data_IF_174554886290
#
_entry.id   IF_174554886290
#
_cell.length_a   1.000
_cell.length_b   1.000
_cell.length_c   1.000
_cell.angle_alpha   90.00
_cell.angle_beta   90.00
_cell.angle_gamma   90.00
#
_symmetry.space_group_name_H-M   'P 1'
#
loop_
_entity.id
_entity.type
_entity.pdbx_description
1 polymer ?
#
# COMPACT_ATOMS: atom_id res chain seq x y z
N UNK A 1 -16.27 20.63 2.58
CA UNK A 1 -14.64 20.00 2.09
C UNK A 1 -14.80 21.08 1.54
N UNK A 2 -13.18 20.93 0.67
CA UNK A 2 -12.35 22.17 -0.45
C UNK A 2 -12.52 21.87 -1.18
N UNK A 3 -13.38 21.73 -2.12
CA UNK A 3 -13.68 21.18 -3.72
C UNK A 3 -13.07 22.03 -4.73
N UNK A 4 -12.19 22.22 -4.62
CA UNK A 4 -11.44 23.47 -5.74
C UNK A 4 -10.85 22.85 -6.99
N UNK A 5 -11.53 22.71 -7.94
CA UNK A 5 -11.88 22.05 -9.18
C UNK A 5 -10.20 22.41 -10.11
N UNK A 6 -9.67 23.45 -10.23
CA UNK A 6 -8.68 23.70 -10.37
C UNK A 6 -7.38 22.75 -10.01
N UNK A 7 -7.07 22.80 -8.31
CA UNK A 7 -6.00 21.87 -8.04
C UNK A 7 -7.00 20.23 -8.07
N UNK A 8 -7.81 19.84 -8.40
CA UNK A 8 -7.77 18.41 -8.29
C UNK A 8 -7.69 18.32 -10.02
N UNK A 9 -8.37 18.85 -10.96
CA UNK A 9 -7.64 18.93 -12.53
C UNK A 9 -6.13 18.67 -12.39
N UNK A 10 -5.23 19.79 -11.58
CA UNK A 10 -3.93 19.44 -11.74
C UNK A 10 -3.35 17.91 -10.70
N UNK A 11 -3.88 17.68 -10.08
CA UNK A 11 -3.18 16.66 -9.38
C UNK A 11 -3.84 15.54 -9.82
N UNK A 12 -4.86 15.05 -11.25
CA UNK A 12 -5.28 14.24 -11.67
C UNK A 12 -4.47 14.38 -12.84
N UNK A 13 -3.69 14.99 -13.59
CA UNK A 13 -3.20 15.22 -14.50
C UNK A 13 -1.68 15.00 -14.17
N UNK A 14 -1.39 15.25 -12.80
CA UNK A 14 0.16 14.79 -12.38
C UNK A 14 0.31 12.98 -12.10
N UNK A 15 -1.22 13.26 -11.67
CA UNK A 15 -1.37 11.28 -11.93
C UNK A 15 -1.44 10.46 -12.98
N UNK A 16 -2.04 11.00 -13.78
CA UNK A 16 -1.76 10.05 -15.24
C UNK A 16 -0.45 10.50 -16.05
N UNK A 17 0.47 11.50 -15.91
CA UNK A 17 1.75 11.65 -15.88
C UNK A 17 2.15 10.35 -15.51
N UNK A 18 2.69 10.65 -13.91
CA UNK A 18 3.28 9.49 -13.06
C UNK A 18 2.43 7.98 -13.83
N UNK A 19 1.28 7.85 -14.12
CA UNK A 19 1.23 6.07 -14.23
C UNK A 19 1.98 5.91 -15.82
N UNK A 20 1.98 6.96 -16.18
CA UNK A 20 2.50 7.22 -17.87
C UNK A 20 4.44 6.93 -17.64
N UNK A 21 4.67 7.43 -17.13
CA UNK A 21 6.59 7.44 -16.86
C UNK A 21 6.64 6.32 -16.12
N UNK A 22 5.85 5.26 -15.16
CA UNK A 22 6.34 4.59 -14.51
C UNK A 22 5.71 3.34 -14.88
N UNK A 23 5.36 3.28 -15.93
CA UNK A 23 4.13 2.10 -16.67
C UNK A 23 3.26 1.40 -15.80
N UNK A 24 2.04 2.15 -14.85
CA UNK A 24 1.86 1.39 -13.31
C UNK A 24 0.44 0.52 -14.23
N UNK A 25 0.61 1.11 -15.45
CA UNK A 25 -1.43 0.30 -15.84
C UNK A 25 -0.62 -0.87 -16.78
N UNK A 26 0.65 -1.09 -17.34
CA UNK A 26 0.99 -3.00 -17.81
C UNK A 26 1.28 -3.46 -15.99
N UNK A 27 1.47 -3.14 -15.11
CA UNK A 27 2.22 -3.64 -13.99
C UNK A 27 2.05 -5.55 -13.59
N UNK A 28 0.41 -5.66 -13.56
CA UNK A 28 0.41 -7.11 -13.42
C UNK A 28 0.88 -8.26 -14.49
N UNK A 29 1.44 -7.54 -15.78
CA UNK A 29 1.87 -7.92 -16.84
C UNK A 29 3.47 -8.87 -17.11
N UNK A 30 4.35 -7.13 -16.00
CA UNK A 30 5.46 -7.52 -16.68
C UNK A 30 6.30 -7.20 -15.49
N UNK A 31 5.93 -6.58 -14.43
CA UNK A 31 6.81 -6.36 -13.32
C UNK A 31 7.47 -7.82 -12.53
N UNK A 32 9.20 -7.78 -12.87
CA UNK A 32 9.29 -8.60 -12.18
C UNK A 32 10.15 -7.77 -10.66
N UNK A 33 9.51 -7.87 -9.74
CA UNK A 33 10.02 -7.30 -8.20
C UNK A 33 11.19 -7.02 -7.97
N UNK A 34 11.90 -6.19 -7.38
CA UNK A 34 13.35 -6.35 -7.11
C UNK A 34 13.79 -7.17 -6.37
N UNK A 35 14.92 -8.19 -6.25
CA UNK A 35 15.98 -8.69 -5.41
C UNK A 35 15.61 -8.52 -3.86
N UNK A 36 15.96 -7.36 -3.84
CA UNK A 36 15.66 -6.78 -2.55
C UNK A 36 14.50 -6.38 -1.63
N UNK A 37 13.45 -6.07 -2.75
CA UNK A 37 12.00 -6.39 -1.82
C UNK A 37 11.73 -7.50 -1.74
N UNK A 38 12.19 -7.99 -2.64
CA UNK A 38 11.74 -9.83 -2.05
C UNK A 38 12.03 -10.17 -1.09
N UNK A 39 13.57 -9.85 -0.43
CA UNK A 39 14.45 -10.72 0.46
C UNK A 39 14.16 -9.53 1.60
N UNK A 40 13.76 -8.58 1.72
CA UNK A 40 14.11 -7.62 2.72
C UNK A 40 12.73 -6.38 2.76
N UNK A 41 11.60 -6.95 1.87
CA UNK A 41 10.75 -5.79 2.09
C UNK A 41 9.50 -6.38 3.31
N UNK A 42 9.18 -5.12 4.01
CA UNK A 42 8.53 -4.80 5.27
C UNK A 42 7.43 -5.06 4.89
N UNK A 43 6.61 -4.76 4.16
CA UNK A 43 5.19 -4.51 3.53
C UNK A 43 5.05 -5.52 3.06
N UNK A 44 3.38 -6.03 3.93
CA UNK A 44 2.41 -7.58 3.51
C UNK A 44 0.89 -7.38 3.22
N UNK A 45 0.58 -7.29 2.62
CA UNK A 45 -1.01 -7.82 2.61
C UNK A 45 -1.11 -8.27 4.05
N UNK A 46 -2.44 -7.73 4.91
CA UNK A 46 -2.68 -8.82 6.03
C UNK A 46 -4.34 -8.47 5.60
N UNK A 47 -5.01 -9.85 5.16
CA UNK A 47 -6.66 -9.51 5.19
C UNK A 47 -7.23 -7.92 4.82
N UNK A 48 -8.48 -8.40 5.91
CA UNK A 48 -9.30 -6.91 5.54
C UNK A 48 -10.18 -6.92 7.04
N UNK A 49 -10.61 -5.81 7.51
CA UNK A 49 -11.22 -5.26 8.48
C UNK A 49 -12.72 -5.39 8.13
N UNK A 50 -13.52 -5.16 9.27
CA UNK A 50 -14.73 -5.49 9.20
C UNK A 50 -15.81 -4.18 8.57
N UNK A 51 -15.16 -3.76 7.71
CA UNK A 51 -15.64 -3.03 7.05
C UNK A 51 -15.32 -3.01 5.48
N UNK A 52 -14.45 -4.24 5.28
CA UNK A 52 -14.13 -4.55 4.11
C UNK A 52 -12.75 -4.01 3.69
N UNK A 53 -12.09 -3.31 4.14
CA UNK A 53 -11.51 -2.51 3.77
C UNK A 53 -9.74 -3.17 3.78
N UNK A 54 -9.32 -3.69 2.67
CA UNK A 54 -7.96 -4.01 2.77
C UNK A 54 -6.58 -3.59 4.22
N UNK A 55 -6.40 -4.42 4.83
CA UNK A 55 -5.41 -4.19 5.45
C UNK A 55 -4.06 -4.19 5.05
N UNK A 56 -2.97 -3.82 5.76
CA UNK A 56 -1.39 -3.98 5.61
C UNK A 56 -0.62 -4.07 6.95
N UNK A 57 0.60 -5.03 6.82
CA UNK A 57 1.38 -5.01 8.03
C UNK A 57 2.73 -4.14 6.85
N UNK A 58 3.25 -3.56 8.14
CA UNK A 58 4.46 -2.74 8.27
C UNK A 58 5.28 -2.94 8.96
N UNK A 59 6.35 -3.53 8.60
CA UNK A 59 7.26 -4.46 10.09
C UNK A 59 8.41 -3.00 10.24
N UNK A 60 8.30 -1.74 10.07
CA UNK A 60 9.76 -0.64 10.42
C UNK A 60 10.31 -0.83 11.65
N UNK A 61 9.69 -1.64 12.43
CA UNK A 61 10.86 -1.68 13.71
C UNK A 61 11.42 -2.68 13.54
N UNK A 62 11.38 -3.60 12.53
CA UNK A 62 12.27 -4.93 12.24
C UNK A 62 13.17 -4.80 11.10
N UNK A 63 12.50 -3.95 9.64
CA UNK A 63 13.25 -3.79 8.82
C UNK A 63 14.57 -3.00 9.07
N UNK A 64 15.72 -3.17 8.40
CA UNK A 64 16.60 -2.38 8.06
C UNK A 64 16.43 -1.58 6.62
N UNK A 65 15.51 0.00 7.39
CA UNK A 65 15.14 0.78 5.81
C UNK A 65 16.52 1.20 5.48
N UNK A 66 17.24 1.57 6.77
CA UNK A 66 18.69 2.26 6.08
C UNK A 66 19.18 1.48 4.64
N UNK A 67 19.67 0.07 5.39
CA UNK A 67 20.52 -0.72 4.02
C UNK A 67 19.92 -1.17 2.74
N UNK A 68 18.18 -0.68 3.39
CA UNK A 68 16.60 -1.55 2.25
C UNK A 68 16.92 -0.31 1.11
N UNK A 69 16.67 0.98 1.76
CA UNK A 69 16.82 2.46 0.76
C UNK A 69 18.15 2.20 0.48
N UNK A 70 19.51 1.93 0.58
CA UNK A 70 20.62 2.37 0.22
C UNK A 70 20.88 0.99 -1.01
N UNK A 71 20.34 -0.25 -0.85
CA UNK A 71 20.29 -1.45 -1.98
C UNK A 71 19.13 -0.98 -3.30
N UNK A 72 18.77 0.05 -3.37
CA UNK A 72 17.67 0.15 -3.90
C UNK A 72 17.74 1.43 -4.85
N UNK A 73 17.69 1.30 -6.03
CA UNK A 73 17.37 3.02 -6.92
C UNK A 73 15.91 3.38 -6.31
N UNK A 74 16.27 4.74 -6.82
CA UNK A 74 14.78 5.70 -6.34
C UNK A 74 13.53 5.04 -7.26
N UNK A 75 13.86 5.21 -8.29
CA UNK A 75 13.25 4.36 -9.16
C UNK A 75 12.40 3.34 -8.99
N UNK A 76 13.27 2.40 -8.46
CA UNK A 76 12.51 1.05 -7.72
C UNK A 76 11.94 1.09 -6.53
N UNK A 77 12.10 2.28 -5.72
CA UNK A 77 11.10 2.48 -4.54
C UNK A 77 9.93 3.18 -5.49
N UNK A 78 9.66 4.37 -5.93
CA UNK A 78 8.52 4.78 -6.38
C UNK A 78 7.77 3.46 -6.93
N UNK A 79 8.42 2.89 -8.19
CA UNK A 79 8.05 1.75 -8.12
C UNK A 79 7.24 0.73 -7.27
N UNK A 80 8.03 0.41 -6.71
CA UNK A 80 7.48 -0.54 -5.78
C UNK A 80 6.34 -0.12 -4.80
N UNK A 81 6.65 1.21 -4.42
CA UNK A 81 5.75 1.81 -3.71
C UNK A 81 3.68 2.32 -4.34
N UNK A 82 3.99 2.62 -5.68
CA UNK A 82 3.14 2.33 -6.58
C UNK A 82 2.44 1.06 -7.08
N UNK A 83 3.39 -0.18 -7.07
CA UNK A 83 3.07 -1.38 -6.83
C UNK A 83 2.22 -2.11 -5.97
N UNK A 84 2.40 -1.37 -4.53
CA UNK A 84 1.91 -1.87 -3.02
C UNK A 84 0.07 -1.84 -3.06
N UNK A 85 0.15 -0.03 -3.91
CA UNK A 85 -0.97 0.63 -4.08
C UNK A 85 -2.15 0.05 -4.80
N UNK A 86 -1.38 -0.35 -6.00
CA UNK A 86 -2.16 -0.76 -7.26
C UNK A 86 -2.56 -2.39 -6.91
N UNK A 87 -1.64 -3.22 -5.95
CA UNK A 87 -2.09 -4.45 -5.61
C UNK A 87 -3.42 -4.45 -4.67
N UNK A 88 -3.30 -3.46 -3.37
CA UNK A 88 -4.34 -2.96 -2.86
C UNK A 88 -6.14 -2.29 -3.29
N UNK A 89 -5.62 -1.83 -4.31
CA UNK A 89 -6.77 -1.30 -4.90
C UNK A 89 -7.76 -2.50 -5.76
N UNK A 90 -6.52 -3.48 -6.53
CA UNK A 90 -6.95 -4.64 -6.86
C UNK A 90 -8.09 -5.26 -5.39
N UNK A 91 -7.61 -5.16 -4.45
CA UNK A 91 -8.17 -6.07 -3.56
C UNK A 91 -9.37 -5.49 -2.82
N UNK A 92 -9.24 -4.23 -2.79
CA UNK A 92 -10.34 -2.89 -2.50
C UNK A 92 -11.37 -3.28 -3.36
N UNK A 93 -11.16 -3.21 -4.53
CA UNK A 93 -12.53 -3.44 -5.43
C UNK A 93 -13.22 -4.86 -5.40
N UNK A 94 -12.05 -6.07 -5.08
CA UNK A 94 -12.62 -7.49 -5.16
C UNK A 94 -13.85 -7.77 -4.00
N UNK A 95 -13.06 -7.18 -2.93
CA UNK A 95 -13.86 -6.76 -1.60
C UNK A 95 -15.16 -6.55 -1.94
N UNK A 96 -15.07 -5.04 -2.45
CA UNK A 96 -16.11 -4.25 -2.36
C UNK A 96 -17.29 -4.72 -3.65
N UNK A 97 -17.13 -5.65 -4.46
CA UNK A 97 -17.60 -6.29 -5.36
C UNK A 97 -18.62 -7.50 -4.70
N UNK A 98 -17.87 -8.06 -3.61
CA UNK A 98 -18.68 -8.94 -2.64
C UNK A 98 -19.68 -8.69 -2.05
N UNK A 99 -19.26 -7.29 -1.10
CA UNK A 99 -20.24 -6.72 0.03
C UNK A 99 -21.01 -5.59 -1.17
N UNK A 100 -21.33 -5.91 -2.44
CA UNK A 100 -21.97 -4.64 -2.75
C UNK A 100 -21.94 -2.73 -2.63
N UNK A 101 -20.53 -3.11 -2.15
CA UNK A 101 -20.32 -1.43 -1.78
C UNK A 101 -19.21 -1.17 -2.23
N UNK A 102 -18.59 0.20 -2.21
CA UNK A 102 -17.48 0.96 -2.88
C UNK A 102 -16.59 0.83 -1.06
N UNK A 103 -15.47 -0.22 -1.20
CA UNK A 103 -14.48 -0.38 -0.38
C UNK A 103 -13.19 0.81 -0.68
N UNK A 104 -13.04 1.57 0.56
CA UNK A 104 -11.98 3.00 0.30
C UNK A 104 -10.72 2.08 0.74
N UNK A 105 -9.50 2.10 0.21
CA UNK A 105 -8.28 2.09 0.86
C UNK A 105 -8.34 2.65 2.04
N UNK A 106 -7.97 2.05 3.00
CA UNK A 106 -7.73 3.21 4.42
C UNK A 106 -6.10 2.08 4.38
N UNK A 107 -4.98 3.08 4.39
CA UNK A 107 -4.10 2.07 4.79
C UNK A 107 -3.70 2.48 6.34
N UNK A 108 -3.67 1.21 6.86
CA UNK A 108 -3.92 0.79 8.40
C UNK A 108 -2.70 0.25 8.77
N UNK A 109 -1.34 1.22 9.41
CA UNK A 109 -0.15 0.85 9.31
C UNK A 109 0.10 0.06 10.84
N UNK A 110 0.42 -1.07 10.84
CA UNK A 110 0.09 -1.91 12.12
C UNK A 110 1.69 -1.98 12.75
N UNK A 111 2.54 -0.73 13.30
CA UNK A 111 3.67 -0.96 13.96
C UNK A 111 3.56 -1.66 15.32
N UNK A 112 3.95 -3.28 15.13
CA UNK A 112 4.52 -3.64 16.25
C UNK A 112 5.83 -3.45 16.37
N UNK A 113 5.77 -2.64 17.64
CA UNK A 113 6.97 -2.36 18.58
C UNK A 113 6.19 -3.82 19.26
N UNK A 114 7.45 -5.04 19.47
CA UNK A 114 7.32 -5.88 20.15
C UNK A 114 6.75 -5.98 22.03
N UNK A 115 7.18 -4.94 22.34
CA UNK A 115 6.35 -4.46 23.99
C UNK A 115 4.73 -4.84 23.69
N UNK A 116 4.13 -4.46 23.07
CA UNK A 116 2.81 -3.84 22.94
C UNK A 116 1.80 -5.00 22.14
N UNK A 117 1.98 -6.48 22.14
CA UNK A 117 1.67 -7.48 21.53
C UNK A 117 0.85 -8.20 23.04
N UNK A 118 1.13 -7.97 23.57
CA UNK A 118 1.05 -8.45 25.05
C UNK A 118 -0.18 -8.05 25.42
N UNK A 119 -0.56 -6.66 25.39
CA UNK A 119 -1.62 -5.87 25.71
C UNK A 119 -2.82 -5.31 24.95
N UNK A 120 -2.86 -5.50 23.47
CA UNK A 120 -3.73 -5.63 22.61
C UNK A 120 -4.19 -6.49 21.91
N UNK A 121 -4.01 -7.55 22.30
CA UNK A 121 -5.68 -8.67 21.40
C UNK A 121 -6.37 -7.83 21.64
N UNK A 122 -7.42 -7.12 22.27
CA UNK A 122 -8.21 -6.30 22.56
C UNK A 122 -8.73 -5.26 20.77
N UNK A 123 -7.36 -4.95 20.58
CA UNK A 123 -7.58 -3.79 19.65
C UNK A 123 -8.02 -4.08 18.51
N UNK A 124 -7.47 -5.85 17.79
CA UNK A 124 -7.92 -6.34 16.85
C UNK A 124 -9.72 -6.84 16.90
N UNK A 125 -9.90 -6.58 17.81
CA UNK A 125 -11.47 -7.50 18.41
C UNK A 125 -11.80 -6.02 18.17
N UNK A 126 -11.57 -4.08 17.99
CA UNK A 126 -12.51 -3.25 18.11
C UNK A 126 -12.10 -2.50 16.31
N UNK A 127 -11.28 -2.69 15.40
CA UNK A 127 -11.69 -2.74 14.28
C UNK A 127 -12.96 -3.71 13.68
#
# INVERSE_FOLDING_TARGET
GNFNLKKCEYLFRENLACRAIYDIDSFADHGRIPEVVEKYGFVSPFGFAKDGTPLLYVAMGRGDLYGFVASICSYEICWYGSTCFETDLKRARMEGKKWEKPTLIKLCMINFLEEVVKDNEHIIESL
#
